data_IF_757702939084
#
_entry.id   IF_757702939084
#
_cell.length_a   1.000
_cell.length_b   1.000
_cell.length_c   1.000
_cell.angle_alpha   90.00
_cell.angle_beta   90.00
_cell.angle_gamma   90.00
#
_symmetry.space_group_name_H-M   'P 1'
#
loop_
_entity.id
_entity.type
_entity.pdbx_description
1 polymer ?
#
# COMPACT_ATOMS: atom_id res chain seq x y z
N UNK A 1 -6.04 -5.84 -19.69
CA UNK A 1 -5.21 -5.08 -18.67
C UNK A 1 -5.38 -5.49 -16.99
N UNK A 2 -5.29 -5.20 -16.22
CA UNK A 2 -5.62 -5.74 -14.64
C UNK A 2 -5.66 -4.36 -14.20
N UNK A 3 -6.86 -4.82 -13.71
CA UNK A 3 -7.40 -3.25 -12.75
C UNK A 3 -6.81 -3.55 -11.23
N UNK A 4 -6.73 -2.20 -10.37
CA UNK A 4 -6.95 -2.75 -8.89
C UNK A 4 -8.07 -1.86 -8.07
N UNK A 5 -8.27 -1.88 -6.98
CA UNK A 5 -9.30 -1.15 -6.43
C UNK A 5 -9.07 -1.18 -4.86
N UNK A 6 -9.11 -0.18 -3.69
CA UNK A 6 -9.06 -0.41 -1.90
C UNK A 6 -10.44 -0.70 -2.31
N UNK A 7 -10.81 -1.08 -1.01
CA UNK A 7 -12.03 -1.39 -0.36
C UNK A 7 -11.78 -1.08 1.35
N UNK A 8 -12.95 -0.64 1.97
CA UNK A 8 -13.22 0.18 2.82
C UNK A 8 -13.03 -1.00 4.21
N UNK A 9 -12.81 -2.42 3.91
CA UNK A 9 -12.61 -3.17 4.45
C UNK A 9 -11.02 -3.44 4.60
N UNK A 10 -10.08 -2.39 4.18
CA UNK A 10 -9.04 -3.14 4.12
C UNK A 10 -8.23 -3.89 3.16
N UNK A 11 -9.24 -4.47 1.94
CA UNK A 11 -8.51 -5.40 0.84
C UNK A 11 -8.33 -4.62 -0.54
N UNK A 12 -7.78 -5.27 -1.21
CA UNK A 12 -7.56 -5.24 -2.35
C UNK A 12 -7.94 -5.91 -3.30
N UNK A 13 -8.66 -5.66 -4.26
CA UNK A 13 -8.98 -6.48 -5.34
C UNK A 13 -8.55 -6.32 -6.74
N UNK A 14 -7.88 -7.47 -7.34
CA UNK A 14 -7.45 -7.33 -8.76
C UNK A 14 -8.40 -8.02 -9.62
N UNK A 15 -8.92 -7.37 -10.62
CA UNK A 15 -9.76 -7.65 -11.18
C UNK A 15 -9.33 -7.66 -13.32
N UNK A 16 -9.92 -8.75 -13.80
CA UNK A 16 -9.86 -8.20 -15.12
C UNK A 16 -10.82 -7.00 -15.73
N UNK A 17 -10.51 -7.12 -17.30
CA UNK A 17 -11.10 -6.24 -18.06
C UNK A 17 -12.41 -6.57 -18.14
N UNK A 18 -13.31 -7.86 -18.07
CA UNK A 18 -14.40 -8.09 -18.16
C UNK A 18 -15.15 -8.04 -16.88
N UNK A 19 -14.34 -7.86 -15.95
CA UNK A 19 -14.71 -7.31 -14.46
C UNK A 19 -14.86 -8.92 -13.16
N UNK A 20 -14.50 -9.78 -13.74
CA UNK A 20 -14.06 -11.05 -13.00
C UNK A 20 -13.26 -10.60 -12.10
N UNK A 21 -13.68 -10.83 -10.87
CA UNK A 21 -12.20 -10.87 -9.45
C UNK A 21 -11.52 -12.12 -9.70
N UNK A 22 -10.11 -11.72 -10.16
CA UNK A 22 -8.87 -12.69 -10.02
C UNK A 22 -8.14 -12.52 -8.90
N UNK A 23 -8.11 -11.67 -8.00
CA UNK A 23 -7.21 -11.78 -6.78
C UNK A 23 -7.90 -10.93 -5.88
N UNK A 24 -8.23 -11.83 -4.27
CA UNK A 24 -8.24 -10.43 -2.96
C UNK A 24 -7.20 -10.74 -2.54
N UNK A 25 -6.36 -9.67 -2.13
CA UNK A 25 -5.08 -9.08 -1.40
C UNK A 25 -6.26 -8.78 -0.13
N UNK A 26 -5.15 -9.20 0.90
CA UNK A 26 -5.31 -8.91 2.74
C UNK A 26 -4.21 -8.53 3.10
N UNK A 27 -4.22 -7.78 4.08
CA UNK A 27 -2.86 -7.48 4.63
C UNK A 27 -2.44 -8.22 5.68
N UNK A 28 -1.46 -8.95 6.09
CA UNK A 28 -1.08 -10.20 7.22
C UNK A 28 -0.74 -8.78 8.24
N UNK A 29 -0.41 -7.89 8.43
CA UNK A 29 -0.16 -7.04 9.58
C UNK A 29 -1.30 -7.09 10.28
N UNK A 30 -1.42 -7.21 11.11
CA UNK A 30 -2.31 -7.21 12.50
C UNK A 30 -2.74 -5.39 12.85
N UNK A 31 -1.79 -4.49 12.39
CA UNK A 31 -2.00 -3.52 12.11
C UNK A 31 -2.66 -2.28 11.03
N UNK A 32 -3.18 -3.19 10.34
CA UNK A 32 -3.75 -2.79 8.96
C UNK A 32 -4.96 -3.23 8.56
N UNK A 33 -5.72 -3.66 9.43
CA UNK A 33 -7.21 -3.83 9.48
C UNK A 33 -7.87 -2.47 8.95
N UNK A 34 -7.90 -1.05 8.75
CA UNK A 34 -8.44 -0.41 8.68
C UNK A 34 -8.85 -0.04 6.88
N UNK A 35 -9.36 0.85 6.33
CA UNK A 35 -10.07 1.36 5.35
C UNK A 35 -8.45 1.82 4.39
N UNK A 36 -8.56 1.32 3.42
CA UNK A 36 -7.76 1.89 2.18
C UNK A 36 -8.15 3.21 1.40
N UNK A 37 -7.58 4.13 1.33
CA UNK A 37 -7.81 5.16 0.93
C UNK A 37 -7.35 5.67 -0.13
N UNK A 38 -6.45 5.24 -0.81
CA UNK A 38 -5.49 5.19 -1.84
C UNK A 38 -4.71 4.51 -2.52
N UNK A 39 -4.67 4.27 -3.65
CA UNK A 39 -4.23 2.79 -4.56
C UNK A 39 -2.68 3.95 -5.17
N UNK A 40 -1.82 3.28 -5.43
CA UNK A 40 -0.55 3.25 -6.47
C UNK A 40 0.17 2.63 -6.50
N UNK A 41 0.90 2.40 -7.82
CA UNK A 41 1.64 1.27 -8.19
C UNK A 41 3.14 2.24 -8.99
N UNK A 42 3.85 1.72 -9.26
CA UNK A 42 5.55 1.79 -9.54
C UNK A 42 5.19 1.40 -11.29
N UNK A 43 6.26 2.30 -11.75
CA UNK A 43 6.40 2.44 -13.32
C UNK A 43 6.27 1.54 -14.41
N UNK A 44 7.30 0.05 -13.67
CA UNK A 44 7.42 -0.97 -14.23
C UNK A 44 5.77 -2.25 -13.67
N UNK A 45 5.12 -1.40 -12.62
CA UNK A 45 3.70 -2.35 -12.57
C UNK A 45 4.00 -3.94 -11.79
N UNK A 46 5.33 -4.28 -11.01
CA UNK A 46 5.70 -5.02 -10.17
C UNK A 46 5.13 -4.83 -8.63
N UNK A 47 4.78 -3.10 -8.05
CA UNK A 47 4.57 -3.05 -6.71
C UNK A 47 3.25 -2.12 -6.76
N UNK A 48 2.57 -2.92 -5.87
CA UNK A 48 1.34 -2.16 -5.70
C UNK A 48 1.51 -1.60 -4.01
N UNK A 49 1.17 -0.49 -3.94
CA UNK A 49 0.96 0.32 -2.82
C UNK A 49 -0.61 1.06 -2.18
N UNK A 50 -0.74 0.61 -1.17
CA UNK A 50 -2.09 1.24 -0.77
C UNK A 50 -1.79 2.25 0.58
N UNK A 51 -2.10 3.15 1.12
CA UNK A 51 -2.75 3.80 2.14
C UNK A 51 -3.99 3.59 2.51
N UNK A 52 -3.64 4.08 4.36
CA UNK A 52 -4.93 3.55 4.53
C UNK A 52 -5.31 4.95 5.82
N UNK A 53 -6.25 4.83 5.88
CA UNK A 53 -7.48 6.08 6.78
C UNK A 53 -6.69 6.21 8.46
N UNK A 54 -5.90 4.98 8.64
CA UNK A 54 -4.80 5.42 9.92
C UNK A 54 -3.67 5.92 9.71
N UNK A 55 -3.41 5.99 8.71
CA UNK A 55 -1.88 6.37 7.80
C UNK A 55 -0.96 5.58 7.88
N UNK A 56 -1.62 4.13 7.66
CA UNK A 56 -0.52 2.93 7.42
C UNK A 56 -0.53 3.20 5.71
N UNK A 57 1.12 2.60 5.17
CA UNK A 57 1.53 2.53 3.44
C UNK A 57 1.40 1.04 4.18
N UNK A 58 1.14 0.07 2.78
CA UNK A 58 1.48 -1.36 2.46
C UNK A 58 1.82 -1.39 1.22
N UNK A 59 2.88 -2.47 1.24
CA UNK A 59 3.14 -2.99 -0.29
C UNK A 59 3.52 -4.14 -0.49
N UNK A 60 3.04 -4.54 -1.67
CA UNK A 60 3.07 -5.54 -1.80
C UNK A 60 4.03 -5.84 -3.22
N UNK A 61 4.69 -7.03 -3.45
CA UNK A 61 5.06 -7.29 -4.66
C UNK A 61 4.01 -8.43 -5.54
N UNK A 62 3.67 -7.44 -7.03
CA UNK A 62 2.68 -7.78 -7.68
C UNK A 62 3.13 -9.16 -8.87
N UNK A 63 4.81 -9.22 -8.77
CA UNK A 63 5.44 -9.20 -10.18
C UNK A 63 5.19 -10.47 -10.82
N UNK A 64 4.99 -11.55 -9.96
CA UNK A 64 4.71 -13.09 -10.21
C UNK A 64 3.02 -13.54 -10.65
N UNK A 65 2.46 -12.73 -9.81
CA UNK A 65 0.76 -12.80 -10.31
C UNK A 65 0.64 -11.69 -11.87
N UNK A 66 1.55 -11.18 -12.09
CA UNK A 66 1.29 -10.55 -13.71
C UNK A 66 1.76 -11.38 -14.66
N UNK A 67 2.86 -12.05 -14.40
CA UNK A 67 3.60 -13.15 -15.10
C UNK A 67 2.74 -14.26 -15.29
N UNK A 68 2.06 -14.94 -14.64
CA UNK A 68 1.61 -16.13 -14.33
C UNK A 68 0.24 -15.52 -13.58
N UNK A 69 -1.51 -15.40 -13.91
CA UNK A 69 -2.19 -14.95 -13.23
C UNK A 69 -3.19 -16.63 -13.40
N UNK A 70 -2.62 -17.41 -14.14
CA UNK A 70 -3.46 -18.56 -13.91
C UNK A 70 -3.31 -19.86 -12.84
N UNK A 71 -2.07 -19.15 -12.54
CA UNK A 71 -1.33 -20.64 -11.60
C UNK A 71 -1.69 -19.92 -9.82
N UNK A 72 -2.28 -20.77 -9.20
CA UNK A 72 -2.93 -20.66 -7.94
C UNK A 72 -1.67 -20.09 -6.59
N UNK A 73 -0.90 -20.90 -7.21
CA UNK A 73 0.37 -21.05 -6.76
C UNK A 73 0.85 -19.28 -6.49
N UNK A 74 0.85 -18.71 -7.07
CA UNK A 74 1.55 -17.42 -7.00
C UNK A 74 0.99 -16.38 -6.01
N UNK A 75 1.36 -16.75 -4.86
CA UNK A 75 1.19 -15.59 -3.66
C UNK A 75 1.51 -14.27 -4.12
N UNK A 76 1.02 -13.54 -3.79
CA UNK A 76 0.88 -11.86 -3.98
C UNK A 76 1.69 -11.71 -2.35
N UNK A 77 2.75 -11.56 -2.23
CA UNK A 77 3.20 -11.43 -0.94
C UNK A 77 3.44 -9.54 -0.54
N UNK A 78 3.10 -9.14 1.00
CA UNK A 78 3.27 -7.99 1.14
C UNK A 78 4.49 -7.91 1.43
N UNK A 79 5.66 -6.74 1.28
CA UNK A 79 6.61 -6.88 1.09
C UNK A 79 7.26 -6.05 2.37
N UNK A 80 6.48 -4.84 2.60
CA UNK A 80 6.77 -3.73 3.53
C UNK A 80 4.65 -3.36 4.01
N UNK A 81 5.12 -3.09 5.29
CA UNK A 81 4.23 -2.12 5.92
C UNK A 81 4.32 -0.94 7.00
N UNK A 82 4.03 0.05 7.00
CA UNK A 82 4.48 0.68 8.19
C UNK A 82 3.80 1.94 8.42
N UNK A 83 3.74 2.93 9.01
CA UNK A 83 3.09 3.81 9.49
C UNK A 83 3.33 4.89 9.36
N UNK A 84 3.11 5.65 8.05
CA UNK A 84 3.59 7.04 7.61
C UNK A 84 2.88 8.11 7.98
N UNK A 85 1.95 8.27 8.73
CA UNK A 85 1.14 9.64 8.88
C UNK A 85 0.13 8.94 10.31
N UNK A 86 0.09 10.78 10.96
CA UNK A 86 -0.76 10.03 12.35
C UNK A 86 -2.27 9.90 11.56
N UNK A 87 -2.35 10.26 10.84
CA UNK A 87 -3.76 10.41 10.40
C UNK A 87 -4.11 9.66 8.74
N UNK A 88 -5.06 9.87 7.96
CA UNK A 88 -5.50 9.42 6.75
C UNK A 88 -4.35 9.69 5.65
N UNK A 89 -4.15 8.65 5.15
CA UNK A 89 -3.17 9.12 3.67
C UNK A 89 -4.28 9.45 2.14
N UNK A 90 -3.79 10.26 2.01
CA UNK A 90 -4.64 10.74 0.61
C UNK A 90 -4.81 10.81 -0.46
N UNK A 91 -2.89 10.33 -0.70
CA UNK A 91 -2.30 10.74 -1.56
C UNK A 91 -0.98 9.56 -1.75
N UNK A 92 -0.96 9.43 -2.52
CA UNK A 92 0.58 8.49 -3.09
C UNK A 92 1.30 8.52 -4.14
N UNK A 93 2.79 8.60 -4.06
CA UNK A 93 3.23 8.69 -5.33
C UNK A 93 5.03 7.96 -5.53
N UNK A 94 4.88 7.19 -6.40
CA UNK A 94 6.53 6.50 -6.29
C UNK A 94 7.29 6.98 -7.73
N UNK A 95 8.40 7.21 -7.48
CA UNK A 95 9.32 7.83 -8.07
C UNK A 95 10.30 6.61 -8.47
N UNK A 96 10.59 6.41 -9.54
CA UNK A 96 11.09 5.01 -9.36
C UNK A 96 12.84 5.54 -10.12
N UNK A 97 13.51 6.81 -10.33
CA UNK A 97 14.99 7.36 -10.41
C UNK A 97 15.44 6.99 -9.11
N UNK A 98 14.61 7.66 -8.14
CA UNK A 98 15.13 8.05 -6.59
C UNK A 98 15.00 7.29 -5.78
N UNK A 99 14.23 5.70 -6.57
CA UNK A 99 13.57 4.76 -5.40
C UNK A 99 12.55 5.50 -4.25
N UNK A 100 11.80 6.40 -4.25
CA UNK A 100 11.48 6.89 -3.23
C UNK A 100 10.09 6.97 -3.25
N UNK A 101 8.63 6.81 -2.34
CA UNK A 101 7.43 7.09 -2.50
C UNK A 101 7.26 8.30 -1.46
N UNK A 102 6.48 9.35 -2.11
CA UNK A 102 5.72 10.85 -1.21
C UNK A 102 4.36 10.10 -1.07
N UNK A 103 4.29 10.56 0.47
CA UNK A 103 3.22 10.41 0.72
C UNK A 103 2.57 11.68 1.14
N UNK A 104 1.48 11.95 1.08
CA UNK A 104 -0.16 13.09 1.38
C UNK A 104 -0.84 12.66 2.75
N UNK A 105 -1.13 14.06 3.33
CA UNK A 105 -2.11 13.51 4.71
C UNK A 105 -3.15 14.12 5.09
N UNK A 106 -4.29 13.79 5.70
CA UNK A 106 -4.92 15.10 6.43
C UNK A 106 -4.25 15.73 7.80
N UNK A 107 -3.32 14.83 7.51
CA UNK A 107 -2.26 15.31 8.81
C UNK A 107 -1.40 16.77 8.60
N UNK A 108 -1.77 17.32 7.49
CA UNK A 108 -1.10 18.34 6.90
C UNK A 108 -0.19 18.68 6.54
N UNK A 109 0.76 17.29 6.55
CA UNK A 109 1.71 17.07 5.76
C UNK A 109 1.79 16.37 4.83
N UNK A 110 3.53 16.62 4.46
CA UNK A 110 4.03 15.72 2.96
C UNK A 110 5.06 14.75 3.57
N UNK A 111 5.19 13.92 2.94
CA UNK A 111 6.54 13.17 3.73
C UNK A 111 6.86 11.80 2.54
N UNK A 112 8.46 11.91 2.45
CA UNK A 112 9.00 10.89 1.97
C UNK A 112 9.77 9.86 2.37
N UNK A 113 9.55 8.76 1.69
CA UNK A 113 9.98 7.42 2.26
C UNK A 113 10.79 6.87 1.46
N UNK A 114 11.90 5.96 1.07
CA UNK A 114 12.81 4.95 0.46
C UNK A 114 11.81 3.95 0.55
N UNK A 115 11.91 3.85 -1.00
CA UNK A 115 10.30 2.38 -1.23
C UNK A 115 10.82 1.41 -0.87
N UNK A 116 12.02 0.85 -0.79
CA UNK A 116 12.24 -0.56 -0.36
C UNK A 116 12.50 -0.90 0.73
N UNK A 117 12.59 -0.01 1.61
CA UNK A 117 13.09 0.20 3.27
C UNK A 117 12.18 0.68 4.20
N UNK A 118 11.01 1.57 3.60
CA UNK A 118 10.38 2.11 4.51
C UNK A 118 10.89 3.49 5.61
N UNK A 119 12.47 3.65 5.17
CA UNK A 119 13.01 4.75 5.44
C UNK A 119 12.41 6.06 5.50
N UNK A 120 12.38 6.96 6.29
CA UNK A 120 11.81 8.57 6.25
C UNK A 120 12.94 9.19 6.01
N UNK A 121 13.05 9.72 4.50
CA UNK A 121 13.88 11.02 4.82
C UNK A 121 13.22 12.20 5.19
N UNK A 122 12.07 12.24 5.27
CA UNK A 122 11.64 14.06 5.95
C UNK A 122 10.55 14.51 5.16
N UNK A 123 10.23 15.42 5.59
CA UNK A 123 8.71 16.30 5.08
C UNK A 123 9.01 17.70 4.33
N UNK A 124 7.89 18.15 3.58
CA UNK A 124 8.13 19.28 2.74
C UNK A 124 7.82 20.69 4.05
N UNK A 125 8.27 21.51 3.98
CA UNK A 125 8.94 22.66 4.21
C UNK A 125 9.47 22.38 5.80
N UNK A 126 10.13 21.31 6.06
CA UNK A 126 11.69 20.99 6.92
C UNK A 126 12.70 22.21 6.36
N UNK A 127 13.27 22.27 7.61
CA UNK A 127 14.30 22.89 7.65
C UNK A 127 15.66 22.80 6.93
N UNK A 128 15.73 21.34 6.96
CA UNK A 128 17.31 20.56 6.40
C UNK A 128 16.43 20.15 4.75
N UNK A 129 17.64 20.21 4.01
CA UNK A 129 17.82 19.71 2.59
C UNK A 129 17.62 18.06 2.60
N UNK A 130 17.05 17.61 1.65
CA UNK A 130 16.44 15.93 1.44
C UNK A 130 17.81 15.27 1.14
N UNK A 131 17.93 14.39 2.01
CA UNK A 131 19.41 13.65 1.61
C UNK A 131 19.32 12.19 1.13
N UNK A 132 18.55 11.77 0.03
CA UNK A 132 18.01 10.60 -0.25
C UNK A 132 18.51 9.82 -0.84
N UNK A 133 20.19 9.78 -0.67
CA UNK A 133 21.47 8.95 -0.83
C UNK A 133 21.89 7.82 0.48
N UNK A 134 21.60 8.66 1.30
CA UNK A 134 21.79 8.00 2.68
C UNK A 134 20.93 7.14 3.01
N UNK A 135 20.81 6.00 3.01
CA UNK A 135 20.02 5.04 3.82
C UNK A 135 20.55 4.55 4.52
N UNK A 136 21.56 5.16 5.42
CA UNK A 136 22.21 4.49 6.88
C UNK A 136 21.73 5.04 7.97
N UNK A 137 21.44 6.64 7.43
CA UNK A 137 20.60 7.05 8.69
C UNK A 137 19.21 6.61 8.84
N UNK A 138 18.63 6.05 9.80
CA UNK A 138 17.39 6.00 10.06
C UNK A 138 17.02 7.20 11.04
N UNK A 139 16.06 7.76 10.05
CA UNK A 139 15.35 9.22 10.82
C UNK A 139 14.03 8.28 10.91
N UNK A 140 13.12 8.74 12.31
CA UNK A 140 12.08 8.53 11.93
C UNK A 140 11.85 9.73 12.53
N UNK A 141 10.17 9.60 12.03
CA UNK A 141 8.91 10.91 12.25
C UNK A 141 9.39 10.86 14.02
N UNK A 142 8.91 12.34 14.17
CA UNK A 142 8.57 12.17 16.11
C UNK A 142 7.63 12.19 16.85
N UNK A 143 6.16 11.66 15.34
CA UNK A 143 4.75 11.77 15.82
C UNK A 143 4.37 10.38 14.91
N UNK A 144 5.55 9.55 14.99
CA UNK A 144 5.16 7.83 14.69
C UNK A 144 6.60 6.56 14.94
N UNK A 145 6.26 6.22 16.00
CA UNK A 145 7.22 5.41 16.86
C UNK A 145 7.58 3.90 15.87
N UNK A 146 6.80 4.15 14.86
CA UNK A 146 6.62 2.15 14.20
C UNK A 146 7.36 2.70 12.71
N UNK A 147 8.34 1.40 13.36
CA UNK A 147 9.91 1.16 12.61
C UNK A 147 8.72 -0.09 11.18
N UNK A 148 9.41 0.08 10.12
CA UNK A 148 8.69 -0.93 8.96
C UNK A 148 8.78 -1.87 9.33
N UNK A 149 7.52 -2.66 9.04
CA UNK A 149 7.40 -4.31 9.78
C UNK A 149 7.50 -5.03 8.10
N UNK A 150 8.99 -6.06 8.01
CA UNK A 150 9.31 -6.63 6.94
C UNK A 150 8.49 -8.11 7.05
N UNK A 151 7.33 -8.46 6.92
CA UNK A 151 6.68 -9.40 7.18
C UNK A 151 7.03 -10.82 6.49
N UNK A 152 7.17 -11.48 7.63
CA UNK A 152 7.97 -13.17 7.50
C UNK A 152 6.57 -14.32 6.73
N UNK A 153 6.93 -15.50 6.08
CA UNK A 153 6.23 -16.16 4.81
C UNK A 153 5.03 -16.99 6.04
N UNK A 154 5.42 -17.08 7.49
CA UNK A 154 4.40 -18.33 8.13
C UNK A 154 3.08 -17.29 8.86
N UNK A 155 2.61 -15.96 8.18
CA UNK A 155 1.41 -15.15 8.33
C UNK A 155 0.57 -15.32 8.26
N UNK A 156 -0.56 -15.90 8.55
CA UNK A 156 -1.86 -16.11 7.90
C UNK A 156 -2.69 -14.74 7.62
N UNK A 157 -3.39 -14.69 6.37
CA UNK A 157 -4.42 -13.44 5.86
C UNK A 157 -5.42 -13.40 6.93
N UNK A 158 -5.74 -12.11 7.69
CA UNK A 158 -6.87 -11.92 7.91
C UNK A 158 -8.55 -12.08 6.96
N UNK A 159 -9.33 -13.20 7.06
CA UNK A 159 -10.14 -13.48 6.67
C UNK A 159 -11.69 -12.15 6.92
N UNK A 160 -12.09 -11.25 5.87
CA UNK A 160 -13.06 -10.58 6.30
C UNK A 160 -13.57 -10.51 4.58
N UNK A 161 -15.05 -11.13 4.66
CA UNK A 161 -15.44 -11.47 3.54
C UNK A 161 -16.72 -10.28 3.37
N UNK A 162 -16.68 -9.26 2.45
CA UNK A 162 -17.71 -8.00 2.67
C UNK A 162 -18.06 -8.64 1.01
N UNK A 163 -19.34 -8.33 0.96
CA UNK A 163 -20.45 -8.70 -0.05
C UNK A 163 -21.24 -7.59 -0.49
N UNK A 164 -21.52 -7.76 -1.72
CA UNK A 164 -22.21 -6.07 -2.07
C UNK A 164 -23.21 -6.69 -3.16
N UNK A 165 -24.76 -6.78 -2.67
CA UNK A 165 -25.58 -7.57 -3.52
C UNK A 165 -25.86 -6.38 -4.39
N UNK A 166 -26.49 -6.56 -6.00
CA UNK A 166 -26.73 -5.64 -6.84
C UNK A 166 -28.33 -5.59 -6.88
N UNK A 167 -28.82 -4.27 -6.60
CA UNK A 167 -30.55 -4.93 -6.47
C UNK A 167 -30.85 -3.98 -8.26
N UNK A 168 -31.27 -5.13 -9.14
CA UNK A 168 -31.67 -4.81 -10.42
C UNK A 168 -32.81 -4.31 -10.31
N UNK A 169 -32.60 -2.92 -10.90
CA UNK A 169 -34.27 -1.88 -11.12
C UNK A 169 -35.21 -2.64 -11.80
N UNK A 170 -34.85 -3.93 -12.20
CA UNK A 170 -36.56 -5.01 -13.02
C UNK A 170 -37.31 -5.65 -11.85
N UNK A 171 -37.18 -4.97 -10.86
CA UNK A 171 -38.18 -5.76 -9.48
C UNK A 171 -39.04 -4.53 -8.80
N UNK A 172 -39.61 -3.79 -9.43
CA UNK A 172 -40.53 -2.53 -9.37
C UNK A 172 -41.58 -3.04 -9.75
#
# INVERSE_FOLDING_TARGET
PILASAHESGCIRLWNSQGSLMKELLPFSEYSSGPLTVLCTDISTKMLLAGSKEGHIICWNIASFLEDSQNNKNQVKEKLCWRAHTTKVVDLFYEEEKNVIVTASTDGSVRIWHADSGYYFGYFGQHRNFELSDTSRLILPSDVSNSPAIIREDSKPMEKKAEYPLMLDRDK
#
